data_IF_101034578210
#
_entry.id   IF_101034578210
#
_cell.length_a   1.000
_cell.length_b   1.000
_cell.length_c   1.000
_cell.angle_alpha   90.00
_cell.angle_beta   90.00
_cell.angle_gamma   90.00
#
_symmetry.space_group_name_H-M   'P 1'
#
loop_
_entity.id
_entity.type
_entity.pdbx_description
1 polymer ?
#
# COMPACT_ATOMS: atom_id res chain seq x y z
N UNK A 1 -74.13 -15.03 21.33
CA UNK A 1 -72.28 -14.29 21.47
C UNK A 1 -71.32 -15.70 21.34
N UNK A 2 -70.87 -15.59 20.05
CA UNK A 2 -70.01 -16.42 19.49
C UNK A 2 -70.12 -16.59 17.91
N UNK A 3 -70.16 -15.79 16.95
CA UNK A 3 -69.71 -16.14 15.69
C UNK A 3 -68.03 -15.75 15.53
N UNK A 4 -67.60 -16.57 15.21
CA UNK A 4 -66.28 -16.23 14.37
C UNK A 4 -65.06 -16.65 14.86
N UNK A 5 -64.39 -17.85 15.02
CA UNK A 5 -63.32 -17.70 15.22
C UNK A 5 -62.64 -19.19 14.21
N UNK A 6 -63.04 -19.31 13.62
CA UNK A 6 -63.24 -20.85 12.16
C UNK A 6 -62.61 -20.93 11.32
N UNK A 7 -61.96 -19.39 10.81
CA UNK A 7 -61.51 -19.36 9.90
C UNK A 7 -60.18 -18.71 9.03
N UNK A 8 -59.39 -18.59 9.82
CA UNK A 8 -57.97 -18.61 9.90
C UNK A 8 -56.89 -19.72 9.80
N UNK A 9 -57.44 -20.68 9.65
CA UNK A 9 -56.29 -21.87 9.17
C UNK A 9 -55.65 -21.94 7.57
N UNK A 10 -55.97 -20.68 7.45
CA UNK A 10 -54.64 -20.70 5.93
C UNK A 10 -53.52 -21.48 6.01
N UNK A 11 -53.29 -21.95 5.78
CA UNK A 11 -51.96 -23.02 5.77
C UNK A 11 -51.45 -21.86 4.17
N UNK A 12 -50.59 -20.92 5.15
CA UNK A 12 -49.29 -20.83 3.98
C UNK A 12 -48.27 -21.36 3.64
N UNK A 13 -48.16 -21.51 2.24
CA UNK A 13 -47.70 -22.54 1.48
C UNK A 13 -46.29 -22.36 1.82
N UNK A 14 -44.88 -23.26 1.56
CA UNK A 14 -43.84 -22.90 2.43
C UNK A 14 -43.25 -21.96 0.97
N UNK A 15 -42.23 -20.88 1.94
CA UNK A 15 -42.25 -20.16 0.44
C UNK A 15 -41.67 -20.63 -0.76
N UNK A 16 -42.05 -20.20 -2.02
CA UNK A 16 -41.73 -20.29 -2.81
C UNK A 16 -40.09 -20.63 -3.67
N UNK A 17 -39.73 -22.26 -3.78
CA UNK A 17 -38.18 -21.89 -3.60
C UNK A 17 -37.76 -21.16 -4.70
N UNK A 18 -36.69 -20.30 -4.16
CA UNK A 18 -35.85 -18.74 -4.94
C UNK A 18 -36.06 -19.65 -6.70
N UNK A 19 -35.56 -18.86 -7.34
CA UNK A 19 -35.67 -19.50 -8.94
C UNK A 19 -34.31 -19.85 -9.11
N UNK A 20 -34.17 -20.75 -10.30
CA UNK A 20 -33.44 -21.49 -10.38
C UNK A 20 -31.70 -20.47 -10.41
N UNK A 21 -32.56 -19.84 -11.28
CA UNK A 21 -30.94 -18.51 -11.33
C UNK A 21 -30.37 -18.08 -9.99
N UNK A 22 -31.34 -18.12 -9.03
CA UNK A 22 -30.78 -17.52 -7.17
C UNK A 22 -30.22 -18.24 -7.27
N UNK A 23 -30.49 -19.77 -7.24
CA UNK A 23 -29.40 -21.01 -6.46
C UNK A 23 -28.12 -21.36 -7.21
N UNK A 24 -27.89 -20.71 -8.47
CA UNK A 24 -26.96 -21.39 -9.33
C UNK A 24 -26.27 -19.77 -9.05
N UNK A 25 -26.37 -18.79 -8.64
CA UNK A 25 -25.56 -17.74 -8.00
C UNK A 25 -25.39 -18.13 -6.43
N UNK A 26 -25.55 -18.17 -6.03
CA UNK A 26 -25.48 -18.89 -4.53
C UNK A 26 -24.53 -20.27 -4.60
N UNK A 27 -24.55 -20.85 -5.30
CA UNK A 27 -23.38 -21.82 -5.61
C UNK A 27 -22.04 -21.58 -6.18
N UNK A 28 -22.08 -20.39 -6.88
CA UNK A 28 -21.17 -19.99 -7.14
C UNK A 28 -19.92 -19.04 -6.44
N UNK A 29 -21.11 -18.15 -5.78
CA UNK A 29 -20.39 -17.31 -4.71
C UNK A 29 -19.83 -18.58 -3.72
N UNK A 30 -20.36 -19.14 -3.21
CA UNK A 30 -19.80 -20.19 -2.13
C UNK A 30 -18.33 -20.88 -2.57
N UNK A 31 -18.34 -21.05 -3.81
CA UNK A 31 -17.51 -21.80 -4.69
C UNK A 31 -15.91 -20.25 -4.88
N UNK A 32 -16.45 -18.94 -4.51
CA UNK A 32 -15.41 -17.75 -4.63
C UNK A 32 -15.12 -17.66 -3.21
N UNK A 33 -16.32 -17.80 -2.08
CA UNK A 33 -15.96 -17.55 -0.93
C UNK A 33 -14.80 -18.31 -0.35
N UNK A 34 -15.00 -20.07 -0.82
CA UNK A 34 -13.90 -21.04 0.19
C UNK A 34 -12.68 -20.41 -0.59
N UNK A 35 -12.68 -19.92 -1.94
CA UNK A 35 -11.18 -19.66 -2.43
C UNK A 35 -10.59 -18.50 -1.85
N UNK A 36 -11.68 -17.86 -1.21
CA UNK A 36 -11.33 -16.05 -0.45
C UNK A 36 -10.69 -16.47 0.99
N UNK A 37 -11.70 -17.21 1.48
CA UNK A 37 -11.62 -17.97 2.94
C UNK A 37 -10.13 -17.71 3.39
N UNK A 38 -9.21 -18.45 2.51
CA UNK A 38 -7.36 -18.25 2.89
C UNK A 38 -6.82 -17.41 2.69
N UNK A 39 -7.46 -16.56 2.05
CA UNK A 39 -7.05 -14.79 2.09
C UNK A 39 -7.29 -14.18 2.93
N UNK A 40 -8.54 -14.33 3.13
CA UNK A 40 -9.01 -12.99 4.86
C UNK A 40 -7.93 -13.60 6.10
N UNK A 41 -8.15 -14.77 5.90
CA UNK A 41 -7.06 -15.57 7.16
C UNK A 41 -5.91 -15.54 6.85
N UNK A 42 -5.41 -15.21 5.99
CA UNK A 42 -3.94 -14.45 5.64
C UNK A 42 -3.85 -13.63 6.12
N UNK A 43 -4.43 -12.25 5.66
CA UNK A 43 -4.68 -11.01 5.99
C UNK A 43 -4.81 -10.61 7.23
N UNK A 44 -5.83 -11.60 8.13
CA UNK A 44 -5.85 -11.59 9.50
C UNK A 44 -4.82 -11.71 10.70
N UNK A 45 -4.13 -13.10 10.01
CA UNK A 45 -3.00 -13.67 10.29
C UNK A 45 -1.88 -12.67 10.10
N UNK A 46 -1.81 -12.04 9.41
CA UNK A 46 -0.43 -11.29 8.91
C UNK A 46 -0.72 -9.82 10.38
N UNK A 47 -1.87 -9.30 10.64
CA UNK A 47 -2.44 -8.34 11.33
C UNK A 47 -2.08 -8.90 12.63
N UNK A 48 -2.52 -10.04 12.95
CA UNK A 48 -2.25 -10.39 14.71
C UNK A 48 -0.87 -10.66 14.82
N UNK A 49 0.22 -11.02 13.37
CA UNK A 49 1.27 -11.01 13.32
C UNK A 49 2.38 -9.60 13.46
N UNK A 50 1.58 -8.60 13.08
CA UNK A 50 2.58 -7.21 13.13
C UNK A 50 2.02 -6.88 14.81
N UNK A 51 0.69 -6.63 14.96
CA UNK A 51 0.59 -6.32 16.54
C UNK A 51 1.77 -6.44 17.68
N UNK A 52 2.11 -7.48 17.89
CA UNK A 52 3.25 -7.66 18.62
C UNK A 52 4.30 -7.04 18.42
N UNK A 53 5.13 -6.58 17.11
CA UNK A 53 6.00 -6.16 16.50
C UNK A 53 5.63 -4.40 16.84
N UNK A 54 4.75 -4.03 16.38
CA UNK A 54 4.41 -2.51 16.96
C UNK A 54 4.66 -2.52 18.13
N UNK A 55 3.77 -3.43 19.51
CA UNK A 55 3.64 -3.14 20.91
C UNK A 55 5.35 -3.10 20.95
N UNK A 56 6.40 -4.14 21.05
CA UNK A 56 7.66 -4.30 21.02
C UNK A 56 8.49 -3.26 20.43
N UNK A 57 8.11 -2.77 19.30
CA UNK A 57 8.61 -1.24 19.01
C UNK A 57 8.39 -0.16 19.99
N UNK A 58 7.05 0.21 20.42
CA UNK A 58 6.29 1.29 21.31
C UNK A 58 6.98 0.78 22.84
N UNK A 59 7.27 -0.11 23.21
CA UNK A 59 7.66 -0.28 24.78
C UNK A 59 9.48 -0.29 24.42
N UNK A 60 10.23 -0.67 23.42
CA UNK A 60 11.35 -0.36 23.12
C UNK A 60 11.46 1.07 22.98
N UNK A 61 10.81 1.63 22.15
CA UNK A 61 11.10 3.48 22.44
C UNK A 61 10.88 3.66 23.98
N UNK A 62 10.26 3.42 24.27
CA UNK A 62 9.53 4.07 26.08
C UNK A 62 10.70 3.12 26.77
N UNK A 63 11.46 2.72 26.73
CA UNK A 63 12.73 1.78 27.71
C UNK A 63 13.72 3.07 27.43
N UNK A 64 13.87 3.16 25.75
CA UNK A 64 15.13 3.96 25.56
C UNK A 64 14.83 5.27 25.84
N UNK A 65 13.68 6.11 25.76
CA UNK A 65 13.69 7.72 26.10
C UNK A 65 13.32 7.61 28.10
N UNK A 66 12.95 6.98 28.53
CA UNK A 66 13.54 6.54 30.16
C UNK A 66 14.99 6.15 30.69
N UNK A 67 15.47 5.72 29.60
CA UNK A 67 16.90 5.30 30.12
C UNK A 67 17.86 6.47 29.56
N UNK A 68 17.70 7.52 28.40
CA UNK A 68 17.88 8.85 27.95
C UNK A 68 17.47 9.87 29.16
N UNK A 69 16.56 9.88 29.81
CA UNK A 69 15.84 11.00 30.69
C UNK A 69 16.98 10.98 31.85
N UNK A 70 17.72 9.87 32.16
CA UNK A 70 18.22 9.30 33.32
C UNK A 70 19.88 9.64 33.35
N UNK A 71 20.63 9.94 32.10
CA UNK A 71 21.55 10.31 32.06
C UNK A 71 22.57 11.42 31.12
N UNK A 72 21.70 11.99 31.27
CA UNK A 72 21.83 13.61 30.24
C UNK A 72 21.51 13.54 28.95
N UNK A 73 19.55 13.15 28.55
CA UNK A 73 19.34 13.12 27.59
C UNK A 73 19.80 13.89 26.01
N UNK A 74 20.14 15.56 26.32
CA UNK A 74 20.57 15.74 25.33
C UNK A 74 21.55 15.63 24.31
N UNK A 75 22.58 15.12 25.34
CA UNK A 75 23.48 14.36 24.14
C UNK A 75 23.72 13.50 23.38
N UNK A 76 23.03 12.91 23.99
CA UNK A 76 22.52 11.20 23.64
C UNK A 76 21.45 11.39 22.54
N UNK A 77 20.56 12.28 22.49
CA UNK A 77 19.12 12.56 21.79
C UNK A 77 20.30 13.41 20.61
N UNK A 78 20.56 14.19 20.85
CA UNK A 78 22.13 14.73 19.26
C UNK A 78 22.54 14.22 18.77
N UNK A 79 23.54 12.98 19.66
CA UNK A 79 24.40 11.87 18.72
C UNK A 79 23.10 10.85 17.77
N UNK A 80 21.69 10.31 18.61
CA UNK A 80 20.99 9.45 17.98
C UNK A 80 20.30 10.11 16.99
N UNK A 81 20.22 11.93 17.18
CA UNK A 81 19.31 12.44 15.31
C UNK A 81 20.69 12.81 14.86
N UNK A 82 21.65 13.10 14.83
CA UNK A 82 22.59 13.19 13.85
C UNK A 82 23.24 11.56 13.17
N UNK A 83 22.93 10.60 13.74
CA UNK A 83 23.26 9.02 13.85
C UNK A 83 21.80 8.71 12.33
N UNK A 84 20.67 9.10 13.38
CA UNK A 84 19.67 9.25 11.80
C UNK A 84 19.32 10.05 10.71
N UNK A 85 19.95 11.50 10.91
CA UNK A 85 20.16 12.19 9.93
C UNK A 85 21.28 11.82 8.97
N UNK A 86 22.58 10.98 9.18
CA UNK A 86 23.37 10.58 8.85
C UNK A 86 23.13 9.03 8.01
N UNK A 87 22.21 8.21 8.43
CA UNK A 87 21.73 7.20 8.27
C UNK A 87 20.65 7.07 7.36
N UNK A 88 19.52 8.05 7.62
CA UNK A 88 18.10 8.16 6.70
C UNK A 88 18.06 9.56 6.28
N UNK A 89 19.37 10.28 6.41
CA UNK A 89 18.99 11.84 5.73
C UNK A 89 18.77 11.88 4.17
N UNK A 90 19.00 10.81 3.49
CA UNK A 90 19.53 10.38 1.95
C UNK A 90 17.85 10.01 2.14
N UNK A 91 17.05 9.39 2.96
CA UNK A 91 15.14 9.16 2.50
C UNK A 91 14.59 10.19 2.79
N UNK A 92 14.30 11.03 3.67
CA UNK A 92 14.08 12.31 3.78
C UNK A 92 13.61 13.07 2.58
N UNK A 93 14.45 13.12 1.31
CA UNK A 93 14.00 13.84 0.47
C UNK A 93 13.58 13.30 -0.83
N UNK A 94 14.01 11.93 -0.64
CA UNK A 94 13.28 10.77 -1.25
C UNK A 94 11.27 10.57 -1.31
N UNK A 95 11.31 10.87 0.33
CA UNK A 95 9.92 10.69 0.28
C UNK A 95 9.48 11.80 0.59
N UNK A 96 9.79 13.16 1.00
CA UNK A 96 9.60 14.70 0.35
C UNK A 96 8.87 14.56 -1.14
N UNK A 97 10.23 13.90 -2.11
CA UNK A 97 10.11 13.95 -3.42
C UNK A 97 8.84 12.69 -4.08
N UNK A 98 8.88 11.96 -2.88
CA UNK A 98 7.37 10.65 -3.26
C UNK A 98 6.26 10.93 -3.00
N UNK A 99 5.88 12.14 -2.17
CA UNK A 99 4.70 13.17 -1.37
C UNK A 99 4.78 13.93 -2.57
N UNK A 100 5.76 15.06 -3.10
CA UNK A 100 5.81 15.75 -4.17
C UNK A 100 4.99 15.17 -5.84
N UNK A 101 5.84 13.90 -5.90
CA UNK A 101 5.40 13.13 -7.07
C UNK A 101 4.37 12.51 -7.25
N UNK A 102 3.44 12.13 -5.82
CA UNK A 102 2.07 11.86 -5.77
C UNK A 102 1.26 12.79 -6.10
N UNK A 103 1.73 14.27 -5.87
CA UNK A 103 0.68 15.83 -6.00
C UNK A 103 0.49 15.92 -7.27
N UNK A 104 1.89 15.44 -8.00
CA UNK A 104 1.67 15.90 -9.45
C UNK A 104 1.02 15.45 -10.29
N UNK A 105 1.09 13.66 -9.69
CA UNK A 105 0.88 12.30 -10.68
C UNK A 105 -0.55 11.91 -10.49
N UNK A 106 -0.90 11.98 -9.56
CA UNK A 106 -2.36 10.96 -8.70
C UNK A 106 -3.03 11.19 -8.03
N UNK A 107 -3.28 12.85 -7.36
CA UNK A 107 -3.79 13.04 -6.65
C UNK A 107 -5.37 13.33 -7.03
N UNK A 108 -5.53 13.68 -8.09
CA UNK A 108 -6.86 14.10 -8.67
C UNK A 108 -7.32 12.59 -8.92
N UNK A 109 -6.94 12.40 -9.47
CA UNK A 109 -7.40 10.40 -9.93
C UNK A 109 -7.49 9.78 -8.88
N UNK A 110 -6.73 9.76 -7.88
CA UNK A 110 -6.66 8.74 -6.97
C UNK A 110 -7.93 9.53 -5.82
N UNK A 111 -7.95 10.45 -5.72
CA UNK A 111 -9.23 10.95 -5.01
C UNK A 111 -10.21 11.18 -5.39
N UNK A 112 -10.73 10.58 -6.37
CA UNK A 112 -11.87 10.55 -7.11
C UNK A 112 -11.84 9.43 -7.28
N UNK A 113 -11.22 8.30 -7.48
CA UNK A 113 -11.65 7.07 -7.29
C UNK A 113 -11.90 6.68 -5.64
N UNK A 114 -10.84 7.18 -4.80
CA UNK A 114 -10.82 6.78 -3.71
C UNK A 114 -12.50 7.72 -2.75
N UNK A 115 -12.83 8.59 -3.89
CA UNK A 115 -14.61 9.24 -3.17
C UNK A 115 -15.42 8.37 -3.93
N UNK A 116 -15.62 7.19 -5.01
CA UNK A 116 -16.28 6.82 -5.82
C UNK A 116 -16.58 5.11 -4.80
N UNK A 117 -15.40 4.71 -4.46
CA UNK A 117 -14.93 3.67 -3.16
C UNK A 117 -16.25 4.21 -1.77
N UNK A 118 -15.97 5.52 -1.80
CA UNK A 118 -16.02 5.57 -0.41
C UNK A 118 -17.66 5.84 -0.51
N UNK A 119 -18.36 6.24 -1.86
CA UNK A 119 -20.07 6.35 -1.87
C UNK A 119 -20.27 5.12 -1.74
N UNK A 120 -19.86 3.84 -2.46
CA UNK A 120 -20.53 2.91 -2.57
C UNK A 120 -20.14 1.71 -0.73
N UNK A 121 -19.13 2.10 -0.59
CA UNK A 121 -18.87 1.90 0.84
C UNK A 121 -19.85 2.41 2.23
N UNK A 122 -20.43 3.62 1.87
CA UNK A 122 -21.69 4.06 2.33
C UNK A 122 -22.74 3.24 2.22
N UNK A 123 -23.10 2.85 1.05
CA UNK A 123 -24.32 2.56 0.80
C UNK A 123 -23.89 0.96 1.60
N UNK A 124 -22.78 0.34 1.30
CA UNK A 124 -23.15 -1.24 1.60
C UNK A 124 -23.22 -1.08 3.63
N UNK A 125 -22.40 -0.10 3.89
CA UNK A 125 -22.43 0.28 5.26
C UNK A 125 -23.88 0.42 6.18
N UNK A 126 -24.76 1.20 5.43
CA UNK A 126 -26.53 1.62 5.55
C UNK A 126 -26.71 0.41 5.70
N UNK A 127 -26.40 -0.74 4.56
CA UNK A 127 -27.63 -2.19 4.30
C UNK A 127 -26.66 -2.97 5.78
N UNK A 128 -25.40 -3.03 5.76
CA UNK A 128 -25.12 -3.85 6.44
C UNK A 128 -25.43 -3.76 8.28
N UNK A 129 -25.57 -2.07 8.63
CA UNK A 129 -26.57 -2.27 9.70
C UNK A 129 -27.78 -2.34 10.01
N UNK A 130 -28.66 -2.72 8.44
CA UNK A 130 -29.73 -2.95 8.56
C UNK A 130 -30.03 -4.55 8.88
N UNK A 131 -29.29 -5.26 7.94
CA UNK A 131 -29.12 -6.52 8.46
C UNK A 131 -28.50 -7.08 10.05
N UNK A 132 -27.85 -6.18 10.60
CA UNK A 132 -27.43 -6.28 12.04
C UNK A 132 -28.50 -6.03 13.09
N UNK A 133 -29.53 -5.42 12.48
CA UNK A 133 -30.36 -5.24 12.89
C UNK A 133 -31.83 -6.28 12.83
N UNK A 134 -31.88 -6.95 12.03
CA UNK A 134 -32.54 -7.85 11.50
C UNK A 134 -33.04 -8.78 12.54
N UNK A 135 -34.29 -9.56 12.95
CA UNK A 135 -34.84 -10.39 13.61
C UNK A 135 -35.77 -11.12 12.66
N UNK A 136 -35.27 -12.19 11.62
CA UNK A 136 -36.09 -12.48 10.85
C UNK A 136 -37.07 -13.28 11.42
N UNK A 137 -36.47 -14.05 12.44
CA UNK A 137 -37.34 -14.84 13.66
C UNK A 137 -38.11 -14.36 14.48
N UNK A 138 -38.20 -13.10 14.75
CA UNK A 138 -38.85 -12.25 16.49
C UNK A 138 -38.13 -13.14 17.57
N UNK A 139 -37.09 -13.29 17.35
CA UNK A 139 -36.41 -14.44 18.74
C UNK A 139 -36.14 -13.78 19.44
N UNK A 140 -36.07 -11.55 19.90
CA UNK A 140 -35.37 -11.39 20.30
C UNK A 140 -33.74 -10.78 20.04
N UNK A 141 -33.07 -11.76 19.16
CA UNK A 141 -31.42 -11.89 19.08
C UNK A 141 -31.51 -11.40 17.41
N UNK A 142 -30.70 -10.97 17.27
CA UNK A 142 -30.31 -10.37 15.85
C UNK A 142 -29.61 -12.12 15.02
N UNK A 143 -30.03 -12.22 14.05
CA UNK A 143 -29.91 -13.45 12.93
C UNK A 143 -28.20 -13.58 13.29
N UNK A 144 -27.40 -12.59 13.07
CA UNK A 144 -26.18 -12.42 12.79
C UNK A 144 -25.17 -12.97 13.75
N UNK A 145 -26.06 -13.14 15.01
CA UNK A 145 -25.29 -13.15 15.80
C UNK A 145 -25.55 -15.30 16.36
N UNK A 146 -26.42 -15.70 15.91
CA UNK A 146 -26.96 -16.89 15.79
C UNK A 146 -26.29 -18.01 14.60
N UNK A 147 -25.80 -17.91 13.81
CA UNK A 147 -25.16 -18.25 12.57
C UNK A 147 -23.51 -18.57 13.04
N UNK A 148 -23.00 -19.27 12.36
CA UNK A 148 -21.29 -19.92 12.33
C UNK A 148 -20.79 -18.69 11.90
N UNK A 149 -19.49 -18.72 12.04
CA UNK A 149 -18.31 -17.88 11.90
C UNK A 149 -18.43 -17.47 10.30
N UNK A 150 -18.13 -18.73 9.67
CA UNK A 150 -18.19 -18.88 8.40
C UNK A 150 -19.47 -18.26 7.85
N UNK A 151 -20.87 -18.41 7.89
CA UNK A 151 -22.08 -18.16 7.47
C UNK A 151 -21.96 -16.32 7.73
N UNK A 152 -21.70 -16.09 9.02
CA UNK A 152 -21.33 -14.50 9.00
C UNK A 152 -20.59 -13.89 7.92
N UNK A 153 -19.29 -14.33 7.13
CA UNK A 153 -18.81 -14.30 6.31
C UNK A 153 -19.96 -14.35 5.33
N UNK A 154 -20.33 -15.29 4.45
CA UNK A 154 -20.96 -15.37 3.35
C UNK A 154 -21.95 -14.29 3.22
N UNK A 155 -22.71 -14.68 4.26
CA UNK A 155 -24.22 -13.41 4.20
C UNK A 155 -23.46 -11.72 4.01
N UNK A 156 -22.68 -11.54 4.54
CA UNK A 156 -22.01 -10.19 4.73
C UNK A 156 -21.44 -9.60 3.44
N UNK A 157 -20.97 -11.16 3.01
CA UNK A 157 -20.30 -11.05 1.15
C UNK A 157 -21.44 -10.84 0.22
N UNK A 158 -22.36 -11.74 0.37
CA UNK A 158 -24.00 -11.44 -0.11
C UNK A 158 -23.94 -10.14 -0.15
N UNK A 159 -24.06 -9.53 0.81
CA UNK A 159 -24.80 -8.75 1.26
C UNK A 159 -24.17 -7.19 0.24
N UNK A 160 -22.43 -7.59 0.30
CA UNK A 160 -21.86 -6.29 -0.18
C UNK A 160 -22.46 -6.64 -1.54
N UNK A 161 -22.00 -7.89 -1.91
CA UNK A 161 -22.40 -7.53 -3.37
C UNK A 161 -23.60 -7.70 -4.25
N UNK A 162 -24.76 -7.23 -3.20
CA UNK A 162 -26.13 -7.29 -4.12
C UNK A 162 -26.40 -5.49 -3.64
N UNK A 163 -25.95 -4.94 -3.07
CA UNK A 163 -26.15 -3.44 -2.53
C UNK A 163 -25.01 -2.27 -3.17
N UNK A 164 -23.93 -3.33 -3.71
CA UNK A 164 -23.04 -2.39 -4.56
C UNK A 164 -22.97 -2.41 -5.76
N UNK A 165 -22.42 -1.28 -6.70
CA UNK A 165 -22.69 -1.25 -8.25
C UNK A 165 -20.83 -2.04 -8.55
N UNK A 166 -20.93 -3.28 -9.24
CA UNK A 166 -20.12 -3.74 -9.21
C UNK A 166 -19.21 -3.00 -9.92
N UNK A 167 -19.52 -2.02 -11.39
CA UNK A 167 -18.61 -1.65 -11.82
C UNK A 167 -18.19 -0.27 -11.52
N UNK A 168 -18.85 0.52 -10.48
CA UNK A 168 -18.13 1.51 -9.72
C UNK A 168 -17.00 1.21 -8.93
N UNK A 169 -17.41 0.02 -8.06
CA UNK A 169 -16.29 -0.81 -7.28
C UNK A 169 -15.02 -1.25 -8.27
N UNK A 170 -15.18 -1.30 -9.11
CA UNK A 170 -13.72 -2.28 -10.08
C UNK A 170 -12.90 -0.68 -10.73
N UNK A 171 -13.86 0.08 -10.79
CA UNK A 171 -13.07 1.62 -11.53
C UNK A 171 -12.85 1.98 -10.54
N UNK A 172 -12.92 2.18 -9.19
CA UNK A 172 -12.68 2.62 -8.43
C UNK A 172 -10.55 1.78 -7.31
N UNK A 173 -10.90 0.53 -8.17
CA UNK A 173 -10.25 0.07 -7.65
C UNK A 173 -8.79 -0.03 -8.88
N UNK A 174 -8.98 -0.26 -10.04
CA UNK A 174 -8.71 0.17 -11.19
C UNK A 174 -7.97 1.46 -11.03
N UNK A 175 -8.24 2.58 -10.67
CA UNK A 175 -8.25 4.25 -10.32
C UNK A 175 -6.98 3.97 -9.23
N UNK A 176 -7.50 3.41 -8.10
CA UNK A 176 -6.60 3.39 -7.13
C UNK A 176 -5.10 2.89 -7.66
N UNK A 177 -5.32 1.58 -8.00
CA UNK A 177 -3.75 0.99 -8.18
C UNK A 177 -3.27 1.42 -9.54
N UNK A 178 -3.89 2.13 -10.25
CA UNK A 178 -3.31 3.12 -11.41
C UNK A 178 -2.52 4.40 -11.02
N UNK A 179 -2.97 4.77 -10.38
CA UNK A 179 -2.66 5.86 -9.11
C UNK A 179 -1.45 5.36 -8.36
N UNK A 180 -1.39 4.46 -8.20
CA UNK A 180 -0.04 3.60 -6.81
C UNK A 180 1.31 3.70 -8.25
N UNK A 181 0.74 2.93 -9.47
CA UNK A 181 1.66 2.51 -10.29
C UNK A 181 2.21 3.89 -10.93
N UNK A 182 1.48 5.05 -11.33
CA UNK A 182 1.86 6.14 -11.42
C UNK A 182 3.12 7.05 -10.70
N UNK A 183 2.99 6.68 -9.01
CA UNK A 183 3.79 7.02 -8.32
C UNK A 183 4.75 5.99 -8.48
N UNK A 184 5.29 4.97 -8.37
CA UNK A 184 6.05 3.94 -8.94
C UNK A 184 6.94 4.38 -10.25
N UNK A 185 5.95 4.59 -11.04
CA UNK A 185 6.54 5.13 -12.37
C UNK A 185 7.60 6.11 -12.00
N UNK A 186 6.99 7.76 -11.46
CA UNK A 186 7.29 9.06 -11.29
C UNK A 186 8.94 8.54 -10.66
N UNK A 187 9.00 8.11 -9.51
CA UNK A 187 9.93 7.63 -8.63
C UNK A 187 11.03 7.04 -9.39
N UNK A 188 10.86 6.32 -10.03
CA UNK A 188 12.07 5.61 -11.12
C UNK A 188 12.42 6.73 -12.00
N UNK A 189 11.68 7.48 -12.19
CA UNK A 189 12.02 8.55 -13.44
C UNK A 189 12.89 9.13 -12.78
N UNK A 190 12.56 9.80 -11.30
CA UNK A 190 13.32 10.82 -10.80
C UNK A 190 14.57 10.20 -10.41
N UNK A 191 14.79 9.31 -9.83
CA UNK A 191 15.66 8.30 -9.60
C UNK A 191 16.95 8.49 -10.89
N UNK A 192 16.26 7.99 -11.69
CA UNK A 192 17.21 7.83 -13.61
C UNK A 192 17.61 9.08 -13.75
N UNK A 193 16.91 10.22 -13.44
CA UNK A 193 17.46 11.97 -13.61
C UNK A 193 18.82 11.98 -12.38
N UNK A 194 18.50 11.31 -11.27
CA UNK A 194 19.55 12.13 -10.67
C UNK A 194 21.19 10.88 -10.33
N UNK A 195 20.79 9.70 -11.18
CA UNK A 195 21.54 8.90 -11.09
C UNK A 195 22.38 9.67 -12.68
N UNK A 196 21.26 9.84 -13.06
CA UNK A 196 22.29 10.67 -14.75
C UNK A 196 22.67 12.08 -14.70
N UNK A 197 22.37 12.78 -13.77
CA UNK A 197 23.21 14.27 -13.04
C UNK A 197 24.46 13.70 -12.51
N UNK A 198 24.33 12.24 -11.34
CA UNK A 198 25.71 12.13 -10.88
C UNK A 198 26.50 11.87 -11.94
N UNK A 199 26.42 11.10 -12.74
CA UNK A 199 27.01 10.78 -13.93
C UNK A 199 27.52 11.79 -14.46
N UNK A 200 26.83 12.94 -15.12
CA UNK A 200 27.46 13.95 -15.61
C UNK A 200 28.36 14.96 -14.79
N UNK A 201 27.93 15.08 -13.62
CA UNK A 201 28.86 15.75 -12.82
C UNK A 201 30.18 14.67 -12.32
N UNK A 202 30.19 13.48 -12.16
CA UNK A 202 31.62 12.91 -12.10
C UNK A 202 32.38 12.88 -13.75
N UNK A 203 31.78 13.30 -14.75
CA UNK A 203 32.23 13.10 -15.95
C UNK A 203 33.14 14.67 -15.65
N UNK A 204 32.68 15.76 -15.42
CA UNK A 204 32.92 17.50 -15.40
C UNK A 204 33.94 16.71 -14.37
N UNK A 205 33.88 16.13 -13.14
CA UNK A 205 34.70 16.05 -12.12
C UNK A 205 36.54 15.25 -12.78
N UNK A 206 36.29 14.42 -13.70
CA UNK A 206 37.06 13.41 -14.26
C UNK A 206 37.33 14.64 -15.30
N UNK A 207 37.10 15.54 -16.40
CA UNK A 207 37.90 16.28 -16.92
C UNK A 207 38.45 17.20 -15.96
N UNK A 208 37.81 17.84 -14.97
CA UNK A 208 38.51 18.81 -13.78
C UNK A 208 39.94 19.01 -13.56
N UNK A 209 39.65 17.19 -13.02
CA UNK A 209 40.44 16.82 -12.28
C UNK A 209 42.03 16.07 -13.19
N UNK A 210 41.53 15.72 -14.51
CA UNK A 210 42.67 15.20 -15.79
C UNK A 210 43.59 16.36 -16.14
N UNK A 211 42.71 18.27 -16.03
CA UNK A 211 43.45 19.20 -16.30
C UNK A 211 44.12 19.55 -14.96
N UNK A 212 43.91 19.28 -14.02
CA UNK A 212 44.86 19.96 -12.69
C UNK A 212 46.22 18.84 -12.22
N UNK A 213 45.24 17.83 -11.66
CA UNK A 213 45.96 16.89 -11.29
C UNK A 213 47.01 16.09 -12.30
N UNK A 214 46.57 15.87 -13.39
CA UNK A 214 47.69 15.27 -14.31
C UNK A 214 49.14 15.73 -14.74
N UNK A 215 48.73 17.25 -15.12
CA UNK A 215 50.61 17.70 -15.11
C UNK A 215 50.76 18.02 -13.68
N UNK A 216 50.02 17.88 -12.67
CA UNK A 216 51.12 18.07 -11.31
C UNK A 216 51.27 16.48 -10.98
N UNK A 217 51.15 15.11 -11.31
CA UNK A 217 51.58 14.12 -11.36
C UNK A 217 52.40 14.06 -12.19
N UNK A 218 52.43 14.64 -13.29
CA UNK A 218 53.44 14.12 -14.57
C UNK A 218 55.06 14.89 -13.77
N UNK A 219 54.54 15.84 -13.55
CA UNK A 219 56.00 16.68 -12.26
C UNK A 219 56.54 15.66 -11.53
N UNK A 220 55.67 15.25 -10.68
CA UNK A 220 56.57 14.76 -9.24
C UNK A 220 56.61 13.27 -9.07
N UNK A 221 56.26 12.54 -10.30
CA UNK A 221 56.13 10.74 -10.48
C UNK A 221 57.15 9.82 -10.90
N UNK A 222 58.29 9.78 -10.77
CA UNK A 222 59.26 8.57 -11.53
C UNK A 222 58.61 8.34 -13.23
N UNK A 223 58.97 8.10 -14.03
CA UNK A 223 58.72 7.61 -15.11
C UNK A 223 58.08 6.21 -15.53
N UNK A 224 58.34 5.28 -14.30
CA UNK A 224 57.81 3.71 -13.97
C UNK A 224 56.55 3.96 -13.35
N UNK A 225 55.88 4.72 -13.28
CA UNK A 225 54.60 5.27 -12.41
C UNK A 225 53.76 5.78 -13.12
N UNK A 226 53.68 6.49 -14.02
CA UNK A 226 53.16 7.45 -15.20
C UNK A 226 51.71 6.42 -15.55
N UNK A 227 52.40 4.48 -15.44
CA UNK A 227 51.22 3.60 -15.65
C UNK A 227 49.41 3.83 -14.91
N UNK A 228 50.28 4.27 -13.74
CA UNK A 228 48.57 4.70 -12.89
C UNK A 228 48.05 6.01 -12.80
N UNK A 229 48.82 6.84 -13.44
CA UNK A 229 48.18 8.46 -14.13
C UNK A 229 47.15 7.77 -15.39
N UNK A 230 47.11 6.72 -16.33
CA UNK A 230 46.33 6.25 -17.02
C UNK A 230 45.43 5.57 -15.71
N UNK A 231 45.22 5.79 -14.28
CA UNK A 231 43.91 4.78 -14.11
C UNK A 231 43.08 5.62 -13.82
N UNK A 232 43.91 7.40 -13.37
CA UNK A 232 42.95 7.99 -12.90
C UNK A 232 42.35 8.86 -14.12
N UNK A 233 42.55 7.96 -15.40
CA UNK A 233 42.46 8.71 -16.68
C UNK A 233 41.11 7.29 -17.19
N UNK A 234 40.33 6.92 -16.03
CA UNK A 234 38.85 6.43 -15.98
C UNK A 234 39.06 6.28 -17.58
N UNK A 235 39.15 4.56 -18.74
CA UNK A 235 38.97 4.61 -19.79
C UNK A 235 37.74 4.42 -20.08
N UNK A 236 36.99 5.86 -20.68
CA UNK A 236 35.94 5.68 -21.55
C UNK A 236 35.90 5.03 -22.49
N UNK A 237 35.46 4.04 -23.06
CA UNK A 237 35.58 3.57 -24.43
C UNK A 237 34.08 4.14 -25.02
N UNK A 238 34.36 5.31 -25.61
CA UNK A 238 32.75 5.65 -25.93
C UNK A 238 32.94 7.21 -26.70
N UNK A 239 33.69 7.39 -27.28
CA UNK A 239 34.07 8.91 -28.08
C UNK A 239 34.62 8.28 -29.62
N UNK A 240 34.67 7.40 -30.61
CA UNK A 240 34.71 7.13 -31.60
C UNK A 240 33.76 6.28 -32.73
N UNK A 241 32.62 6.65 -32.08
CA UNK A 241 31.85 6.36 -32.97
C UNK A 241 30.38 7.26 -33.47
N UNK A 242 30.64 8.66 -33.15
CA UNK A 242 29.85 9.98 -33.21
C UNK A 242 30.68 11.03 -34.20
N UNK A 243 31.97 10.94 -34.65
CA UNK A 243 32.78 11.85 -35.32
C UNK A 243 32.65 11.56 -36.74
N UNK A 244 31.54 11.29 -37.62
CA UNK A 244 31.54 10.58 -38.80
C UNK A 244 30.29 10.62 -38.87
N UNK A 245 29.14 11.83 -38.97
CA UNK A 245 28.06 12.16 -39.84
C UNK A 245 28.19 13.56 -39.54
#
# INVERSE_FOLDING_TARGET
MGQVADKHKQREAPPPPPPPSAQKASKRVEEIIIKITPIIETCAAIADFMGPYVDKGFQFGEKLYHSAERNGAEEYVQIGLGLLLLFFGGNFPVLIAAIEAFRITGWDSMKTSFRILYKEYKKAMVAHKKDDEMDANNDGVPDVQQIGAQEVVKRKVLLFLTETDPKAVNEGVMGLSSGFMSVLATLRVKFAKTVTLGVSLADCFNETAQKIAGPALMRTLPPEHHKWIGGLAIHLPFQSIQRHR
#
